data_IF_607720196020
#
_entry.id   IF_607720196020
#
_cell.length_a   1.000
_cell.length_b   1.000
_cell.length_c   1.000
_cell.angle_alpha   90.00
_cell.angle_beta   90.00
_cell.angle_gamma   90.00
#
_symmetry.space_group_name_H-M   'P 1'
#
loop_
_entity.id
_entity.type
_entity.pdbx_description
1 polymer ?
#
# COMPACT_ATOMS: atom_id res chain seq x y z
N UNK A 1 -1.16 -13.84 -3.76
CA UNK A 1 -0.42 -14.09 -3.06
C UNK A 1 -0.42 -13.14 -2.10
N UNK A 2 -0.40 -12.86 -0.72
CA UNK A 2 -0.16 -11.60 0.31
C UNK A 2 1.28 -12.38 1.59
N UNK A 3 1.99 -12.91 1.01
CA UNK A 3 3.36 -13.42 1.48
C UNK A 3 4.00 -11.95 1.84
N UNK A 4 3.88 -10.67 0.96
CA UNK A 4 4.56 -9.47 1.03
C UNK A 4 3.29 -8.35 0.98
N UNK A 5 3.27 -7.13 1.82
CA UNK A 5 2.31 -6.60 1.77
C UNK A 5 2.16 -6.38 0.33
N UNK A 6 1.04 -5.40 0.32
CA UNK A 6 0.02 -5.46 -1.62
C UNK A 6 1.01 -3.44 -1.14
N UNK A 7 1.67 -3.09 -2.26
CA UNK A 7 1.84 -1.84 -2.17
C UNK A 7 3.12 -1.32 -1.54
N UNK A 8 2.67 -0.19 -1.32
CA UNK A 8 4.24 0.60 -0.14
C UNK A 8 3.53 0.57 1.23
N UNK A 9 2.64 1.12 1.15
CA UNK A 9 1.86 1.34 2.67
C UNK A 9 1.03 0.24 3.43
N UNK A 10 0.75 0.39 4.42
CA UNK A 10 -0.49 -0.58 5.41
C UNK A 10 -0.66 0.56 6.52
N UNK A 11 -2.20 0.77 6.47
CA UNK A 11 -2.45 1.83 7.61
C UNK A 11 -3.81 2.30 6.84
N UNK A 12 -4.00 3.00 7.36
CA UNK A 12 -5.45 4.10 6.84
C UNK A 12 -5.14 5.12 6.05
N UNK A 13 -4.81 6.32 6.56
CA UNK A 13 -4.46 7.48 5.91
C UNK A 13 -2.90 7.14 4.79
N UNK A 14 -1.84 6.65 5.16
CA UNK A 14 -1.08 6.02 4.15
C UNK A 14 -1.56 5.08 3.11
N UNK A 15 -2.78 4.78 3.42
CA UNK A 15 -3.03 3.20 2.30
C UNK A 15 -3.82 4.15 1.28
N UNK A 16 -4.65 5.44 1.77
CA UNK A 16 -5.09 6.96 0.88
C UNK A 16 -3.89 7.44 0.28
N UNK A 17 -3.04 7.63 0.90
CA UNK A 17 -1.51 8.24 0.14
C UNK A 17 -1.39 7.41 -1.57
N UNK A 18 -1.27 6.04 -0.98
CA UNK A 18 -0.98 4.98 -1.94
C UNK A 18 -1.95 5.03 -2.85
N UNK A 19 -3.03 4.90 -3.15
CA UNK A 19 -4.36 4.68 -3.92
C UNK A 19 -3.90 6.04 -4.71
N UNK A 20 -4.15 7.22 -4.10
CA UNK A 20 -3.55 8.37 -4.81
C UNK A 20 -2.62 8.59 -5.40
N UNK A 21 -1.48 7.95 -5.19
CA UNK A 21 -0.33 7.48 -5.97
C UNK A 21 -0.40 6.96 -7.32
N UNK A 22 -0.81 5.59 -6.72
CA UNK A 22 -1.51 4.85 -8.19
C UNK A 22 -2.49 5.74 -9.38
N UNK A 23 -3.39 6.60 -8.78
CA UNK A 23 -4.19 7.01 -9.48
C UNK A 23 -3.66 8.02 -10.09
N UNK A 24 -2.58 9.33 -9.83
CA UNK A 24 -0.87 9.58 -10.49
C UNK A 24 -0.82 9.04 -11.40
N UNK A 25 -0.61 7.96 -11.49
CA UNK A 25 0.14 6.63 -12.05
C UNK A 25 1.86 6.84 -12.09
N UNK A 26 1.60 7.40 -10.81
CA UNK A 26 3.48 6.93 -9.64
C UNK A 26 3.50 5.96 -8.15
N UNK A 27 2.00 5.29 -8.30
CA UNK A 27 1.86 4.37 -6.74
C UNK A 27 2.60 3.12 -7.13
N UNK A 28 2.81 1.67 -6.72
CA UNK A 28 3.07 0.83 -6.60
C UNK A 28 2.84 -0.02 -7.56
N UNK A 29 3.57 -0.76 -8.40
CA UNK A 29 3.53 -1.24 -9.59
C UNK A 29 2.65 -2.37 -9.45
N UNK A 30 2.52 -3.43 -7.91
CA UNK A 30 2.49 -4.28 -8.06
C UNK A 30 0.66 -4.36 -7.23
N UNK A 31 0.33 -3.16 -7.11
CA UNK A 31 -1.14 -2.49 -6.89
C UNK A 31 -1.94 -1.85 -7.83
N UNK A 32 -1.12 -1.33 -8.80
CA UNK A 32 -1.42 -1.03 -10.04
C UNK A 32 -1.53 -2.83 -10.82
N UNK A 33 -1.04 -3.21 -10.64
CA UNK A 33 -1.28 -4.29 -11.83
C UNK A 33 -2.67 -5.36 -11.16
N UNK A 34 -2.87 -5.38 -10.08
CA UNK A 34 -3.95 -6.20 -9.09
C UNK A 34 -5.19 -5.40 -9.48
N UNK A 35 -5.18 -4.23 -9.69
CA UNK A 35 -6.20 -2.81 -10.18
C UNK A 35 -6.75 -3.65 -11.37
N UNK A 36 -5.63 -3.49 -12.66
CA UNK A 36 -6.14 -3.72 -13.56
C UNK A 36 -6.41 -5.06 -14.32
N UNK A 37 -5.98 -5.94 -13.55
CA UNK A 37 -6.57 -7.39 -13.77
C UNK A 37 -7.58 -7.24 -13.23
N UNK A 38 -8.38 -7.05 -11.46
CA UNK A 38 -9.13 -7.16 -11.28
C UNK A 38 -10.43 -6.23 -12.08
N UNK A 39 -10.18 -5.53 -12.62
CA UNK A 39 -11.41 -4.23 -13.35
C UNK A 39 -11.18 -4.57 -14.98
N UNK A 40 -10.49 -5.28 -15.47
CA UNK A 40 -10.42 -6.29 -16.71
C UNK A 40 -11.69 -6.98 -16.81
N UNK A 41 -11.38 -8.24 -15.13
CA UNK A 41 -12.31 -9.37 -15.22
C UNK A 41 -13.81 -8.46 -15.51
N UNK A 42 -13.65 -7.23 -14.55
CA UNK A 42 -15.28 -6.92 -13.82
C UNK A 42 -15.64 -6.35 -15.40
N UNK A 43 -15.29 -5.64 -16.29
CA UNK A 43 -15.73 -5.42 -17.52
C UNK A 43 -15.94 -6.06 -18.69
N UNK A 44 -15.19 -7.10 -18.36
CA UNK A 44 -15.62 -8.72 -19.32
C UNK A 44 -16.64 -8.96 -19.07
N UNK A 45 -17.14 -9.40 -17.97
CA UNK A 45 -18.21 -10.07 -17.13
C UNK A 45 -19.36 -9.71 -16.96
N UNK A 46 -19.17 -8.47 -16.88
CA UNK A 46 -20.08 -7.62 -16.87
C UNK A 46 -21.12 -6.98 -18.47
N UNK A 47 -20.20 -7.41 -19.71
CA UNK A 47 -20.50 -7.44 -21.12
C UNK A 47 -19.97 -5.88 -21.65
N UNK A 48 -19.43 -5.34 -20.91
CA UNK A 48 -19.17 -3.96 -20.83
C UNK A 48 -17.65 -4.11 -22.31
N UNK A 49 -17.09 -4.83 -22.34
CA UNK A 49 -16.24 -5.22 -23.25
C UNK A 49 -15.73 -6.53 -23.64
N UNK A 50 -15.32 -6.85 -24.98
CA UNK A 50 -15.50 -8.11 -25.67
C UNK A 50 -14.38 -8.76 -25.34
N UNK A 51 -13.34 -8.48 -24.48
CA UNK A 51 -12.24 -9.28 -24.25
C UNK A 51 -11.32 -8.37 -23.44
N UNK A 52 -10.51 -8.79 -22.41
CA UNK A 52 -9.75 -8.62 -21.11
C UNK A 52 -8.35 -7.69 -22.14
N UNK A 53 -8.17 -7.78 -23.47
CA UNK A 53 -7.47 -6.71 -24.40
C UNK A 53 -7.44 -5.51 -23.83
N UNK A 54 -8.99 -5.58 -24.72
CA UNK A 54 -9.65 -4.39 -25.05
C UNK A 54 -9.93 -3.56 -23.45
N UNK A 55 -10.45 -4.44 -22.77
CA UNK A 55 -10.64 -3.68 -21.16
C UNK A 55 -9.23 -3.09 -20.57
N UNK A 56 -8.62 -3.96 -21.05
CA UNK A 56 -6.80 -3.31 -20.15
C UNK A 56 -6.76 -2.29 -20.96
N UNK A 57 -6.80 -1.89 -22.57
CA UNK A 57 -6.41 -1.04 -22.66
C UNK A 57 -6.90 0.47 -22.24
N UNK A 58 -7.71 0.02 -21.90
CA UNK A 58 -9.17 0.95 -21.53
C UNK A 58 -8.51 1.78 -19.79
N UNK A 59 -8.67 0.70 -19.09
CA UNK A 59 -7.86 0.88 -17.58
C UNK A 59 -7.11 1.61 -17.49
N UNK A 60 -5.73 1.05 -18.28
CA UNK A 60 -4.96 1.15 -18.55
C UNK A 60 -4.47 2.94 -18.78
N UNK A 61 -5.47 3.28 -20.06
CA UNK A 61 -5.63 4.73 -20.64
C UNK A 61 -6.38 5.62 -19.08
N UNK A 62 -7.47 4.97 -18.43
CA UNK A 62 -7.80 6.21 -17.81
C UNK A 62 -7.47 6.15 -16.42
N UNK A 63 -5.96 5.20 -15.97
CA UNK A 63 -5.33 5.68 -14.75
C UNK A 63 -3.85 6.20 -15.15
N UNK A 64 -3.58 6.56 -16.28
CA UNK A 64 -2.47 7.47 -17.21
C UNK A 64 -3.23 8.86 -17.58
N UNK A 65 -4.17 8.89 -18.16
CA UNK A 65 -4.90 9.80 -18.54
C UNK A 65 -5.37 11.30 -17.47
N UNK A 66 -5.23 10.40 -15.93
CA UNK A 66 -5.99 11.06 -15.09
C UNK A 66 -7.22 11.43 -14.71
N UNK A 67 -8.39 10.67 -15.59
CA UNK A 67 -9.62 10.36 -15.65
C UNK A 67 -10.39 9.52 -14.36
N UNK A 68 -9.23 8.63 -13.96
CA UNK A 68 -9.77 7.63 -12.66
C UNK A 68 -9.64 9.06 -11.28
N UNK A 69 -8.52 9.69 -11.66
CA UNK A 69 -8.12 10.23 -10.26
C UNK A 69 -9.16 11.21 -10.24
N UNK A 70 -9.88 12.15 -11.22
CA UNK A 70 -10.97 12.76 -11.38
C UNK A 70 -12.35 12.41 -10.81
N UNK A 71 -12.26 10.77 -11.28
CA UNK A 71 -13.60 10.38 -10.95
C UNK A 71 -13.49 9.76 -9.27
N UNK A 72 -12.09 9.71 -8.77
CA UNK A 72 -12.20 9.46 -7.22
C UNK A 72 -12.37 10.87 -6.21
N UNK A 73 -11.72 12.04 -7.10
CA UNK A 73 -11.88 13.39 -6.51
C UNK A 73 -14.03 13.79 -6.32
N UNK A 74 -14.41 13.22 -7.55
CA UNK A 74 -15.97 13.07 -7.97
C UNK A 74 -16.66 12.11 -6.64
N UNK A 75 -16.21 11.21 -6.28
CA UNK A 75 -16.55 10.43 -5.56
C UNK A 75 -16.62 10.67 -3.97
N UNK A 76 -15.76 10.96 -3.61
CA UNK A 76 -15.37 12.21 -2.52
C UNK A 76 -16.42 13.25 -1.93
N UNK A 77 -16.62 14.28 -3.19
CA UNK A 77 -17.30 14.88 -2.93
C UNK A 77 -18.81 14.25 -3.05
N UNK A 78 -19.28 13.38 -3.97
CA UNK A 78 -20.86 12.99 -3.73
C UNK A 78 -20.94 12.28 -2.17
N UNK A 79 -19.78 12.01 -1.55
CA UNK A 79 -19.85 11.65 -0.27
C UNK A 79 -19.98 12.46 0.80
N UNK A 80 -19.80 13.81 0.70
CA UNK A 80 -19.96 15.13 1.22
C UNK A 80 -18.42 15.43 2.04
N UNK A 81 -17.36 15.21 1.05
CA UNK A 81 -16.02 15.93 1.16
C UNK A 81 -16.56 17.43 0.97
N UNK A 82 -15.82 18.14 1.24
CA UNK A 82 -15.86 19.80 0.61
C UNK A 82 -15.21 19.66 -0.37
N UNK A 83 -15.22 20.11 -1.39
CA UNK A 83 -14.99 20.12 -2.73
C UNK A 83 -13.14 20.95 -2.49
N UNK A 84 -12.80 22.20 -1.99
CA UNK A 84 -11.74 22.16 -1.76
C UNK A 84 -10.74 21.77 -1.32
N UNK A 85 -11.07 20.39 -0.11
CA UNK A 85 -10.61 19.40 0.61
C UNK A 85 -10.72 18.25 -0.38
N UNK A 86 -10.86 18.42 -1.53
CA UNK A 86 -11.62 16.79 -2.21
C UNK A 86 -10.12 17.50 -3.30
N UNK A 87 -9.92 18.92 -3.94
CA UNK A 87 -8.68 19.42 -5.11
C UNK A 87 -7.54 18.96 -4.23
N UNK A 88 -7.68 19.69 -2.91
CA UNK A 88 -6.26 19.43 -2.11
C UNK A 88 -5.74 17.98 -1.87
N UNK A 89 -6.57 17.26 -1.67
CA UNK A 89 -6.71 15.26 -1.49
C UNK A 89 -6.05 15.18 -2.95
N UNK A 90 -6.35 15.44 -4.18
CA UNK A 90 -5.87 14.96 -4.58
C UNK A 90 -4.18 15.52 -5.39
N UNK A 91 -4.40 16.60 -5.21
CA UNK A 91 -2.57 17.60 -5.46
C UNK A 91 -2.06 16.70 -4.19
N UNK A 92 -1.87 17.06 -2.90
CA UNK A 92 -1.00 16.55 -2.40
C UNK A 92 -1.66 15.87 -1.02
N UNK A 93 -1.99 14.66 -0.83
CA UNK A 93 -2.78 14.26 0.08
C UNK A 93 -2.02 14.31 1.31
N UNK A 94 -0.73 14.33 1.31
CA UNK A 94 -0.17 14.39 2.92
C UNK A 94 -0.41 15.91 3.43
N UNK A 95 -1.25 16.61 2.51
CA UNK A 95 -1.59 18.09 3.46
C UNK A 95 -3.23 18.29 4.35
N UNK A 96 -3.43 16.79 3.59
CA UNK A 96 -4.84 17.21 3.91
C UNK A 96 -5.07 16.12 5.25
N UNK A 97 -4.39 15.11 4.59
CA UNK A 97 -4.46 13.53 5.92
C UNK A 97 -4.05 13.85 7.15
N UNK A 98 -4.51 12.94 7.82
CA UNK A 98 -3.47 12.86 9.51
C UNK A 98 -2.38 12.83 9.17
N UNK A 99 -1.63 12.97 9.81
CA UNK A 99 0.19 12.48 10.18
C UNK A 99 0.64 12.05 11.46
N UNK A 100 0.99 11.25 11.83
CA UNK A 100 1.51 10.44 12.84
C UNK A 100 2.66 11.86 13.53
N UNK A 101 2.91 11.89 14.97
CA UNK A 101 3.48 12.44 15.44
C UNK A 101 5.37 12.32 15.34
N UNK A 102 5.21 10.97 14.98
CA UNK A 102 6.97 10.49 15.06
C UNK A 102 7.03 9.78 13.50
N UNK A 103 7.98 9.07 13.54
CA UNK A 103 8.78 8.33 12.58
C UNK A 103 9.77 7.59 13.34
N UNK A 104 9.79 6.39 12.85
CA UNK A 104 11.20 5.32 12.78
C UNK A 104 11.70 4.49 11.95
N UNK A 105 12.77 5.24 11.19
CA UNK A 105 13.50 4.28 10.63
C UNK A 105 13.71 2.96 10.71
N UNK A 106 13.63 1.38 9.80
CA UNK A 106 14.69 0.67 10.44
C UNK A 106 15.43 0.36 9.42
N UNK A 107 16.46 -0.42 9.50
CA UNK A 107 17.62 -0.83 8.56
C UNK A 107 17.90 -2.09 9.01
N UNK A 108 18.04 -2.75 7.44
CA UNK A 108 18.46 -4.07 7.20
C UNK A 108 19.86 -4.47 8.17
N UNK A 109 19.57 -5.56 8.77
CA UNK A 109 21.01 -6.31 9.68
C UNK A 109 21.70 -6.96 8.66
N UNK A 110 21.66 -6.77 7.62
CA UNK A 110 22.77 -7.72 6.57
C UNK A 110 22.48 -7.48 5.35
N UNK A 111 23.07 -7.94 4.44
CA UNK A 111 22.86 -7.82 2.93
C UNK A 111 22.77 -8.90 2.05
N UNK A 112 21.98 -8.78 1.21
CA UNK A 112 21.55 -10.20 0.31
C UNK A 112 20.66 -9.53 -0.56
N UNK A 113 19.36 -10.23 -0.39
CA UNK A 113 18.36 -10.19 -1.60
C UNK A 113 16.67 -10.36 -0.90
N UNK A 114 15.62 -9.17 -0.44
CA UNK A 114 14.31 -8.96 -0.07
C UNK A 114 13.96 -10.43 -0.30
N UNK A 115 13.71 -11.21 0.62
CA UNK A 115 13.22 -13.12 0.53
C UNK A 115 12.03 -12.39 0.65
N UNK A 116 11.15 -12.08 2.08
CA UNK A 116 9.65 -11.94 2.53
C UNK A 116 9.79 -10.75 3.42
N UNK A 117 8.49 -9.97 3.85
CA UNK A 117 8.10 -9.23 5.10
C UNK A 117 6.78 -9.64 5.55
N UNK A 118 7.11 -10.00 6.61
CA UNK A 118 5.54 -10.56 7.66
C UNK A 118 4.70 -9.63 7.98
N UNK A 119 3.95 -9.62 6.71
CA UNK A 119 2.57 -8.31 6.82
C UNK A 119 1.73 -8.60 8.20
N UNK A 120 1.61 -9.96 8.39
CA UNK A 120 0.81 -10.38 10.03
C UNK A 120 1.49 -9.65 11.21
N UNK A 121 2.91 -9.63 11.03
CA UNK A 121 3.70 -8.90 12.06
C UNK A 121 3.11 -7.53 12.18
N UNK A 122 3.31 -6.88 10.81
CA UNK A 122 3.31 -5.48 10.88
C UNK A 122 1.44 -5.48 10.95
N UNK A 123 0.62 -5.47 10.93
CA UNK A 123 -0.86 -5.75 11.15
C UNK A 123 -0.96 -5.63 11.99
N UNK A 124 -0.51 -6.71 12.77
CA UNK A 124 -0.06 -6.55 14.50
C UNK A 124 0.26 -5.70 15.25
N UNK A 125 1.32 -5.36 14.91
CA UNK A 125 2.13 -3.66 15.47
C UNK A 125 1.28 -2.83 15.10
N UNK A 126 1.27 -2.28 13.81
CA UNK A 126 0.24 -1.06 13.17
C UNK A 126 -1.18 -1.50 14.69
N UNK A 127 -1.55 -2.21 14.54
CA UNK A 127 -2.96 -2.62 15.24
C UNK A 127 -3.00 -2.05 16.50
N UNK A 128 -1.85 -2.60 17.41
CA UNK A 128 -0.91 -2.40 18.77
C UNK A 128 -0.98 -0.95 19.02
N UNK A 129 -0.72 -0.17 17.98
CA UNK A 129 -0.61 1.38 17.75
C UNK A 129 -1.35 1.82 17.25
N UNK A 130 -2.69 1.20 17.36
CA UNK A 130 -3.93 1.95 17.22
C UNK A 130 -4.63 2.40 15.91
N UNK A 131 -3.77 1.77 14.82
CA UNK A 131 -4.35 1.45 13.27
C UNK A 131 -5.18 0.99 12.47
N UNK A 132 -6.10 -0.23 13.91
CA UNK A 132 -6.89 -1.17 13.55
C UNK A 132 -7.68 -1.38 15.18
N UNK A 133 -8.60 -1.86 15.24
CA UNK A 133 -9.88 -2.38 16.36
C UNK A 133 -9.48 -4.02 16.43
N UNK A 134 -9.66 -4.19 18.19
CA UNK A 134 -9.24 -5.20 18.77
C UNK A 134 -11.30 -5.33 18.92
N UNK A 135 -11.74 -4.15 19.29
CA UNK A 135 -13.20 -4.85 19.55
C UNK A 135 -14.27 -3.52 18.34
N UNK A 136 -15.54 -3.63 17.98
CA UNK A 136 -16.22 -2.71 17.04
C UNK A 136 -15.92 -1.22 17.88
N UNK A 137 -15.89 -0.97 19.05
CA UNK A 137 -15.91 0.26 19.74
C UNK A 137 -14.75 1.27 19.80
N UNK A 138 -13.51 0.22 19.26
CA UNK A 138 -12.10 0.75 19.35
C UNK A 138 -11.59 2.00 18.22
N UNK A 139 -11.82 3.53 19.14
CA UNK A 139 -11.41 4.25 17.68
C UNK A 139 -10.05 4.14 17.03
N UNK A 140 -10.01 4.10 15.72
CA UNK A 140 -8.73 4.33 15.03
C UNK A 140 -8.36 5.17 14.78
N UNK A 141 -6.62 5.08 14.86
CA UNK A 141 -5.94 6.17 15.05
C UNK A 141 -5.41 6.37 13.19
N UNK A 142 -5.82 7.04 12.69
CA UNK A 142 -5.76 6.98 11.04
C UNK A 142 -4.14 7.00 9.94
N UNK A 143 -2.97 7.42 11.39
CA UNK A 143 -2.37 8.40 10.92
C UNK A 143 -0.92 7.14 10.89
N UNK A 144 -1.47 6.40 11.89
CA UNK A 144 -0.42 4.96 12.70
C UNK A 144 -0.31 4.13 10.96
N UNK A 145 0.53 3.51 10.99
CA UNK A 145 1.12 2.65 9.61
C UNK A 145 2.50 2.39 9.49
N UNK A 146 2.77 1.95 8.30
CA UNK A 146 4.05 1.57 7.60
C UNK A 146 4.29 1.79 6.59
N UNK A 147 5.60 2.71 5.74
CA UNK A 147 6.13 2.85 4.57
C UNK A 147 7.56 1.93 4.38
N UNK A 148 7.01 1.08 3.48
CA UNK A 148 7.81 0.33 2.92
C UNK A 148 8.99 0.95 1.71
N UNK A 149 10.06 0.61 2.21
CA UNK A 149 11.05 1.29 1.01
C UNK A 149 11.79 0.31 -0.09
N UNK A 150 11.35 -1.32 0.31
CA UNK A 150 12.04 -2.08 -0.53
C UNK A 150 11.14 -2.94 -1.58
N UNK A 151 11.63 -3.50 -2.39
CA UNK A 151 10.46 -4.28 -3.11
C UNK A 151 11.05 -6.08 -2.64
N UNK A 152 10.41 -7.18 -2.88
CA UNK A 152 10.56 -8.22 -3.00
C UNK A 152 11.37 -8.28 -4.07
N UNK A 153 12.66 -8.84 -3.43
CA UNK A 153 13.53 -9.61 -4.49
C UNK A 153 14.82 -8.44 -5.41
N UNK A 154 14.75 -7.29 -3.95
CA UNK A 154 15.60 -6.39 -4.27
C UNK A 154 16.81 -6.83 -3.85
N UNK A 155 17.40 -6.68 -4.18
CA UNK A 155 18.99 -6.31 -3.37
C UNK A 155 19.37 -5.52 -2.04
N UNK A 156 19.70 -5.53 -1.31
CA UNK A 156 19.83 -4.98 -0.06
C UNK A 156 20.94 -4.77 0.60
N UNK A 157 21.86 -3.97 0.95
CA UNK A 157 22.62 -3.48 1.77
C UNK A 157 22.61 -3.47 3.25
N UNK A 158 23.41 -4.34 3.77
CA UNK A 158 23.50 -3.66 5.70
C UNK A 158 22.85 -2.48 5.90
N UNK A 159 22.89 -1.70 6.70
CA UNK A 159 22.37 -0.52 7.40
C UNK A 159 21.22 0.04 6.21
N UNK A 160 20.80 -0.91 5.00
CA UNK A 160 20.19 0.25 4.35
C UNK A 160 18.77 -0.19 5.25
N UNK A 161 18.20 1.57 4.70
CA UNK A 161 16.99 1.76 5.38
C UNK A 161 15.48 0.60 4.27
N UNK A 162 14.32 -0.01 5.66
CA UNK A 162 13.78 -0.69 4.67
C UNK A 162 11.88 -0.68 4.98
N UNK A 163 12.03 0.25 6.06
CA UNK A 163 10.36 0.50 6.51
C UNK A 163 10.91 1.98 7.40
N UNK A 164 9.63 2.35 7.13
CA UNK A 164 9.50 3.61 7.76
C UNK A 164 8.29 3.32 8.70
N UNK A 165 8.04 3.32 10.30
CA UNK A 165 6.98 3.27 11.05
C UNK A 165 6.36 4.63 11.40
N UNK A 166 4.86 5.15 11.28
CA UNK A 166 4.49 6.03 11.55
C UNK A 166 3.91 5.77 13.01
N UNK A 167 4.19 6.29 14.18
CA UNK A 167 3.74 6.37 15.61
C UNK A 167 3.40 7.51 16.01
N UNK A 168 2.65 7.21 16.94
CA UNK A 168 2.49 8.61 17.68
C UNK A 168 3.39 8.21 19.68
N UNK A 169 3.64 6.84 19.64
CA UNK A 169 4.04 6.50 21.39
C UNK A 169 5.20 5.73 20.57
N UNK A 170 6.32 5.91 22.07
CA UNK A 170 7.19 5.57 21.73
C UNK A 170 7.31 4.03 21.86
N UNK A 171 8.15 3.06 20.72
CA UNK A 171 8.16 2.02 20.71
C UNK A 171 9.18 1.11 22.00
N UNK A 172 8.71 0.57 21.67
CA UNK A 172 8.82 -0.80 22.94
C UNK A 172 10.15 -1.80 22.47
N UNK A 173 11.15 -1.96 23.29
CA UNK A 173 11.96 -3.19 22.51
C UNK A 173 11.54 -4.34 22.01
N UNK A 174 10.48 -5.05 22.52
CA UNK A 174 9.64 -5.88 21.77
C UNK A 174 9.56 -5.36 20.84
N UNK A 175 8.49 -3.92 20.06
CA UNK A 175 8.07 -3.66 18.74
C UNK A 175 9.86 -3.59 18.06
N UNK A 176 10.48 -2.89 18.69
CA UNK A 176 11.87 -3.37 17.76
C UNK A 176 11.97 -4.83 17.09
N UNK A 177 12.58 -5.42 18.21
CA UNK A 177 12.92 -7.29 18.18
C UNK A 177 11.43 -7.64 17.44
N UNK A 178 10.08 -7.56 17.46
CA UNK A 178 9.65 -7.94 16.21
C UNK A 178 9.80 -7.61 14.63
N UNK A 179 9.95 -6.41 14.29
CA UNK A 179 9.75 -5.78 13.48
C UNK A 179 11.12 -5.71 12.58
N UNK A 180 12.08 -5.61 13.19
CA UNK A 180 13.61 -6.40 12.96
C UNK A 180 13.79 -7.89 12.40
N UNK A 181 12.74 -8.54 13.17
CA UNK A 181 12.52 -10.04 13.01
C UNK A 181 11.61 -10.42 11.50
N UNK A 182 10.96 -8.73 10.99
CA UNK A 182 10.08 -9.36 10.20
C UNK A 182 10.25 -9.29 8.85
N UNK A 183 11.62 -9.14 8.81
CA UNK A 183 12.39 -8.63 6.93
C UNK A 183 12.81 -9.83 7.10
N UNK A 184 12.72 -11.04 5.70
CA UNK A 184 13.52 -12.29 5.83
C UNK A 184 14.75 -11.51 4.31
N UNK A 185 16.00 -11.91 4.50
CA UNK A 185 16.86 -11.30 3.65
C UNK A 185 17.53 -12.86 3.30
N UNK A 186 17.43 -13.22 2.21
CA UNK A 186 18.22 -14.83 1.07
C UNK A 186 19.32 -14.09 0.66
N UNK A 187 20.22 -15.18 0.34
CA UNK A 187 21.39 -15.04 -0.42
C UNK A 187 21.41 -14.98 -1.60
N UNK A 188 20.34 -15.64 -2.47
CA UNK A 188 19.89 -15.48 -3.86
C UNK A 188 18.70 -15.21 -4.37
N UNK A 189 18.87 -13.98 -5.22
CA UNK A 189 17.95 -13.45 -5.74
C UNK A 189 16.30 -14.68 -5.94
N UNK A 190 15.33 -14.06 -5.24
CA UNK A 190 14.03 -15.39 -5.08
C UNK A 190 13.21 -14.80 -6.57
N UNK A 191 12.91 -16.03 -7.07
CA UNK A 191 12.01 -15.91 -8.66
C UNK A 191 10.41 -15.03 -8.18
N UNK A 192 10.44 -14.23 -9.11
CA UNK A 192 9.56 -12.87 -9.29
C UNK A 192 8.49 -13.65 -9.31
N UNK A 193 7.19 -14.17 -8.89
CA UNK A 193 5.97 -14.68 -8.89
C UNK A 193 4.56 -13.95 -9.17
N UNK A 194 3.55 -13.91 -9.97
CA UNK A 194 2.68 -12.90 -9.87
C UNK A 194 1.83 -13.27 -8.65
N UNK A 195 1.51 -11.77 -8.03
CA UNK A 195 0.64 -11.74 -6.96
C UNK A 195 -0.75 -12.52 -7.70
N UNK A 196 -1.19 -12.84 -8.31
CA UNK A 196 -2.46 -14.08 -9.16
C UNK A 196 -2.11 -14.97 -9.31
N UNK A 197 -2.94 -16.16 -8.49
CA UNK A 197 -2.34 -17.37 -8.57
C UNK A 197 -3.21 -18.08 -9.68
N UNK A 198 -4.43 -17.76 -9.70
CA UNK A 198 -5.41 -18.39 -10.44
C UNK A 198 -6.77 -17.20 -10.84
N UNK A 199 -7.49 -17.57 -11.99
CA UNK A 199 -8.88 -16.93 -12.10
C UNK A 199 -9.81 -18.38 -12.05
N UNK A 200 -11.03 -17.95 -11.40
CA UNK A 200 -11.84 -18.92 -11.07
C UNK A 200 -12.97 -18.63 -11.76
N UNK A 201 -13.94 -19.10 -12.62
CA UNK A 201 -14.73 -18.95 -13.77
C UNK A 201 -15.39 -19.91 -13.74
#
# INVERSE_FOLDING_TARGET
>A
RMDFPIGKYVGNSLEVIGSIEVLQGNGSSDTRGLVVIQACSLLVQSGLYPNEQDAKKMIEQVLDDGSALDYFKQMCTSQGVEIDIAEALIEDPRNVLPTSKNTTTLKSSKSGYVGSINSMTLAEIARAHGAGRFTIEDDIIPEIGFEILIEQGQAITEDQNWLVFHHNEQLTEDDFFKLSNSLEIVNQKPEQTSRLISVIS
#
